data_IF_029349061163
#
_entry.id   IF_029349061163
#
_cell.length_a   1.000
_cell.length_b   1.000
_cell.length_c   1.000
_cell.angle_alpha   90.00
_cell.angle_beta   90.00
_cell.angle_gamma   90.00
#
_symmetry.space_group_name_H-M   'P 1'
#
loop_
_entity.id
_entity.type
_entity.pdbx_description
1 polymer ?
#
# COMPACT_ATOMS: atom_id res chain seq x y z
N UNK A 1 17.35 -5.08 3.11
CA UNK A 1 16.28 -4.35 3.35
C UNK A 1 15.19 -4.87 4.53
N UNK A 2 14.20 -5.71 3.92
CA UNK A 2 13.22 -6.15 5.31
C UNK A 2 14.54 -7.40 5.86
N UNK A 3 14.85 -7.90 5.92
CA UNK A 3 15.55 -8.97 7.01
C UNK A 3 17.02 -8.13 7.80
N UNK A 4 17.13 -7.08 7.04
CA UNK A 4 17.99 -6.36 7.95
C UNK A 4 16.95 -5.14 9.17
N UNK A 5 16.16 -5.00 8.39
CA UNK A 5 14.84 -4.20 9.81
C UNK A 5 14.53 -4.95 11.02
N UNK A 6 14.19 -6.37 10.16
CA UNK A 6 13.95 -7.46 11.42
C UNK A 6 15.19 -7.74 12.30
N UNK A 7 16.53 -7.87 11.64
CA UNK A 7 17.86 -8.11 12.19
C UNK A 7 17.71 -7.16 13.38
N UNK A 8 17.13 -6.05 13.50
CA UNK A 8 17.02 -5.15 14.59
C UNK A 8 16.07 -4.80 15.25
N UNK A 9 15.24 -5.84 15.24
CA UNK A 9 14.11 -5.72 15.75
C UNK A 9 12.85 -4.79 15.62
N UNK A 10 13.27 -4.09 14.23
CA UNK A 10 12.31 -2.68 13.74
C UNK A 10 11.09 -3.53 13.02
N UNK A 11 9.67 -3.51 12.62
CA UNK A 11 9.05 -3.91 12.07
C UNK A 11 9.13 -3.21 10.83
N UNK A 12 8.23 -3.92 9.81
CA UNK A 12 8.24 -3.81 8.78
C UNK A 12 6.96 -3.81 8.15
N UNK A 13 6.01 -2.70 7.49
CA UNK A 13 4.72 -3.14 6.72
C UNK A 13 4.68 -2.84 5.72
N UNK A 14 4.30 -4.15 4.91
CA UNK A 14 4.62 -3.86 3.19
C UNK A 14 2.81 -4.34 2.93
N UNK A 15 2.54 -3.14 2.11
CA UNK A 15 1.52 -3.27 1.08
C UNK A 15 1.73 -3.78 -0.37
N UNK A 16 0.94 -5.10 -0.35
CA UNK A 16 0.82 -5.41 -1.48
C UNK A 16 -0.12 -5.58 -2.30
N UNK A 17 -0.06 -5.11 -3.70
CA UNK A 17 -1.21 -4.89 -4.63
C UNK A 17 -1.61 -6.51 -4.78
N UNK A 18 -2.52 -7.34 -4.28
CA UNK A 18 -2.93 -8.83 -4.05
C UNK A 18 -4.16 -8.92 -5.19
N UNK A 19 -4.80 -8.10 -5.98
CA UNK A 19 -5.44 -7.97 -6.95
C UNK A 19 -5.86 -6.69 -7.42
N UNK A 20 -6.48 -6.72 -8.92
CA UNK A 20 -6.39 -6.30 -9.85
C UNK A 20 -7.98 -5.95 -10.89
N UNK A 21 -8.93 -5.39 -10.85
CA UNK A 21 -10.04 -5.32 -12.07
C UNK A 21 -9.56 -3.75 -12.92
N UNK A 22 -10.16 -4.48 -14.29
CA UNK A 22 -9.79 -2.83 -15.06
C UNK A 22 -8.68 -2.11 -15.22
N UNK A 23 -8.70 -0.81 -15.47
CA UNK A 23 -7.50 -0.24 -15.43
C UNK A 23 -7.16 0.51 -13.88
N UNK A 24 -6.08 0.31 -13.45
CA UNK A 24 -5.34 0.62 -12.38
C UNK A 24 -3.90 0.65 -12.36
N UNK A 25 -3.51 1.92 -11.74
CA UNK A 25 -2.49 2.57 -11.63
C UNK A 25 -1.03 1.51 -11.42
N UNK A 26 -0.93 0.47 -11.36
CA UNK A 26 -0.33 -0.54 -10.90
C UNK A 26 -1.12 -1.97 -11.06
N UNK A 27 -0.11 -2.59 -10.96
CA UNK A 27 -0.02 -4.55 -10.85
C UNK A 27 -0.13 -5.42 -10.18
N UNK A 28 -1.08 -5.93 -10.19
CA UNK A 28 -1.22 -7.29 -8.79
C UNK A 28 0.07 -7.59 -8.75
N UNK A 29 0.89 -8.02 -7.54
CA UNK A 29 2.25 -8.09 -6.98
C UNK A 29 3.22 -6.83 -6.46
N UNK A 30 2.46 -5.82 -7.14
CA UNK A 30 3.31 -4.06 -6.98
C UNK A 30 3.60 -3.96 -5.15
N UNK A 31 4.30 -3.41 -4.54
CA UNK A 31 4.74 -3.73 -2.84
C UNK A 31 5.09 -1.81 -2.91
N UNK A 32 4.60 -1.60 -1.37
CA UNK A 32 5.24 -0.58 -0.78
C UNK A 32 5.70 -1.10 0.41
N UNK A 33 7.30 -0.42 0.93
CA UNK A 33 7.56 -1.21 2.50
C UNK A 33 7.29 0.55 3.41
N UNK A 34 7.15 0.09 4.39
CA UNK A 34 6.85 1.22 5.64
C UNK A 34 8.27 0.53 6.59
N UNK A 35 9.21 1.55 6.82
CA UNK A 35 10.29 0.93 7.96
C UNK A 35 9.67 1.83 9.36
N UNK A 36 9.92 1.52 10.14
CA UNK A 36 9.70 2.03 11.66
C UNK A 36 10.72 3.47 11.77
N UNK A 37 11.45 3.27 11.23
CA UNK A 37 12.12 4.73 11.05
C UNK A 37 12.18 5.62 10.07
N UNK A 38 10.77 5.61 9.21
CA UNK A 38 10.09 6.16 8.59
C UNK A 38 10.94 6.42 7.01
N UNK A 39 11.48 5.08 7.02
CA UNK A 39 11.75 4.97 5.27
C UNK A 39 10.78 4.41 4.39
N UNK A 40 10.79 4.88 3.11
CA UNK A 40 9.79 3.84 2.57
C UNK A 40 10.67 3.46 1.02
N UNK A 41 10.26 2.46 0.51
CA UNK A 41 10.58 1.79 -0.63
C UNK A 41 9.39 1.47 -1.84
N UNK A 42 9.00 1.51 -2.86
CA UNK A 42 8.11 1.23 -3.81
C UNK A 42 7.16 1.96 -3.96
N UNK A 43 5.83 1.62 -4.85
CA UNK A 43 4.72 2.47 -4.81
C UNK A 43 3.39 1.27 -5.13
N UNK A 44 2.65 1.80 -5.15
CA UNK A 44 0.98 0.68 -5.58
C UNK A 44 0.59 1.79 -6.12
N UNK A 45 0.75 3.13 -6.63
CA UNK A 45 0.14 3.43 -8.18
C UNK A 45 0.00 5.29 -7.70
N UNK A 46 0.35 5.66 -6.47
CA UNK A 46 0.29 7.29 -6.06
C UNK A 46 -1.19 7.67 -5.93
N UNK A 47 -1.27 9.28 -6.09
CA UNK A 47 -2.61 9.53 -6.55
C UNK A 47 -3.53 9.08 -4.46
N UNK A 48 -4.35 9.44 -4.69
CA UNK A 48 -5.23 9.16 -3.68
C UNK A 48 -5.46 7.99 -2.91
N UNK A 49 -5.18 6.58 -3.48
CA UNK A 49 -5.05 5.30 -3.59
C UNK A 49 -3.58 5.25 -2.50
N UNK A 50 -2.47 5.82 -2.87
CA UNK A 50 -1.30 5.64 -1.99
C UNK A 50 -1.63 6.84 -1.22
N UNK A 51 -1.84 7.54 -0.80
CA UNK A 51 -2.33 8.68 0.13
C UNK A 51 -3.78 7.59 1.58
N UNK A 52 -4.39 6.99 1.14
CA UNK A 52 -5.06 5.73 1.60
C UNK A 52 -4.22 4.72 2.58
N UNK A 53 -3.02 4.37 1.70
CA UNK A 53 -2.39 3.12 1.63
C UNK A 53 -1.32 3.65 2.80
N UNK A 54 -1.37 5.01 2.73
CA UNK A 54 0.24 5.29 3.58
C UNK A 54 -0.97 5.97 5.31
N UNK A 55 -1.53 5.88 5.28
CA UNK A 55 -3.02 6.00 6.08
C UNK A 55 -2.93 4.64 7.32
N UNK A 56 -3.08 3.55 6.07
CA UNK A 56 -3.64 2.64 6.58
C UNK A 56 -1.96 1.28 7.03
N UNK A 57 -0.92 1.95 6.56
CA UNK A 57 0.19 1.19 7.16
C UNK A 57 0.75 1.58 8.01
N UNK A 58 0.56 3.25 8.02
CA UNK A 58 0.67 4.02 9.90
C UNK A 58 -0.23 2.94 10.75
N UNK A 59 -1.19 3.06 10.59
CA UNK A 59 -1.93 2.02 11.39
C UNK A 59 -1.51 0.60 12.27
N UNK A 60 -1.39 -0.01 10.69
CA UNK A 60 -0.78 -1.11 11.04
C UNK A 60 0.63 -1.43 11.63
N UNK A 61 1.62 -0.84 11.70
CA UNK A 61 2.62 -0.47 12.08
C UNK A 61 1.85 -0.25 13.79
N UNK A 62 1.56 0.28 14.03
CA UNK A 62 1.07 0.68 15.60
C UNK A 62 0.11 -0.46 15.73
N UNK A 63 -0.85 -0.76 15.65
CA UNK A 63 -1.23 -2.08 15.74
C UNK A 63 -0.59 -3.39 15.93
N UNK A 64 0.17 -3.26 15.13
CA UNK A 64 0.39 -4.68 14.91
C UNK A 64 -0.43 -5.96 13.70
N UNK A 65 -1.47 -5.48 13.38
CA UNK A 65 -2.10 -5.97 12.80
C UNK A 65 -2.96 -5.74 11.01
N UNK A 66 -2.34 -7.40 10.50
CA UNK A 66 -2.49 -7.02 9.02
C UNK A 66 -4.36 -7.15 8.66
N UNK A 67 -4.42 -6.55 7.14
CA UNK A 67 -5.69 -6.09 6.71
C UNK A 67 -5.21 -6.31 5.46
N UNK A 68 -6.59 -6.40 4.80
CA UNK A 68 -6.62 -6.19 3.45
C UNK A 68 -8.16 -5.25 2.96
N UNK A 69 -7.47 -4.28 2.22
CA UNK A 69 -8.21 -3.06 1.50
C UNK A 69 -8.99 -2.75 0.23
N UNK A 70 -9.57 -2.51 0.20
CA UNK A 70 -10.41 -2.36 -1.05
C UNK A 70 -10.42 -1.17 -1.55
N UNK A 71 -9.86 -0.33 -2.87
CA UNK A 71 -10.07 0.25 -3.61
C UNK A 71 -10.84 0.39 -4.64
N UNK A 72 -11.76 1.34 -4.80
CA UNK A 72 -12.58 1.40 -6.06
C UNK A 72 -11.71 2.97 -6.73
N UNK A 73 -11.60 2.81 -8.09
CA UNK A 73 -10.99 4.05 -8.99
C UNK A 73 -11.63 4.72 -9.41
N UNK A 74 -13.32 5.31 -8.97
CA UNK A 74 -14.21 6.01 -9.80
C UNK A 74 -13.84 7.69 -10.26
N UNK A 75 -14.52 7.38 -11.29
CA UNK A 75 -14.22 9.09 -11.88
C UNK A 75 -14.22 10.19 -11.02
N UNK A 76 -15.03 10.22 -10.09
CA UNK A 76 -15.09 11.00 -9.02
C UNK A 76 -14.04 11.70 -7.98
N UNK A 77 -13.23 10.74 -7.73
CA UNK A 77 -11.78 10.96 -7.20
C UNK A 77 -10.90 11.59 -8.19
N UNK A 78 -10.82 11.70 -9.64
CA UNK A 78 -9.69 11.77 -10.61
C UNK A 78 -10.09 13.07 -11.21
N UNK A 79 -10.99 14.07 -10.70
CA UNK A 79 -11.13 15.37 -11.12
C UNK A 79 -10.42 16.15 -11.58
N UNK A 80 -9.16 16.49 -11.41
CA UNK A 80 -8.07 17.55 -11.83
C UNK A 80 -7.00 17.27 -12.72
N UNK A 81 -6.71 15.71 -13.03
CA UNK A 81 -5.88 15.11 -13.94
C UNK A 81 -6.36 14.33 -15.00
N UNK A 82 -7.30 13.95 -15.08
CA UNK A 82 -7.99 13.68 -16.25
C UNK A 82 -7.28 11.81 -16.52
N UNK A 83 -7.08 11.21 -15.33
CA UNK A 83 -6.05 10.00 -15.52
C UNK A 83 -7.32 8.69 -14.86
N UNK A 84 -8.43 8.44 -15.77
CA UNK A 84 -9.39 7.93 -14.76
C UNK A 84 -9.09 6.43 -15.12
N UNK A 85 -8.48 5.90 -14.33
CA UNK A 85 -8.40 4.11 -14.01
C UNK A 85 -9.72 3.68 -13.55
N UNK A 86 -10.73 3.59 -14.44
CA UNK A 86 -11.91 3.07 -14.04
C UNK A 86 -11.60 1.39 -13.62
N UNK A 87 -11.08 1.08 -12.52
CA UNK A 87 -10.52 -0.03 -12.31
C UNK A 87 -10.86 -0.34 -11.09
N UNK A 88 -10.43 -1.68 -9.84
CA UNK A 88 -10.50 -1.68 -8.77
C UNK A 88 -9.23 -2.13 -8.41
N UNK A 89 -8.87 -2.16 -6.87
CA UNK A 89 -7.43 -3.11 -6.40
C UNK A 89 -7.49 -3.59 -5.15
N UNK A 90 -7.50 -4.68 -4.87
CA UNK A 90 -7.00 -5.20 -2.95
C UNK A 90 -5.93 -5.22 -2.61
N UNK A 91 -5.66 -4.04 -1.86
CA UNK A 91 -4.05 -4.10 -1.18
C UNK A 91 -3.91 -5.10 -0.21
N UNK A 92 -3.07 -5.89 0.14
CA UNK A 92 -3.32 -6.38 1.64
C UNK A 92 -1.89 -5.86 2.39
N UNK A 93 -2.32 -5.09 3.22
CA UNK A 93 -0.85 -4.48 4.17
C UNK A 93 -0.87 -5.61 4.99
N UNK A 94 -0.11 -6.00 5.47
CA UNK A 94 1.01 -7.02 5.53
C UNK A 94 1.82 -6.50 6.89
N UNK A 95 1.84 -6.52 8.20
CA UNK A 95 3.17 -6.66 9.54
C UNK A 95 4.43 -7.79 9.63
N UNK A 96 5.32 -7.73 9.31
CA UNK A 96 6.48 -8.13 9.25
C UNK A 96 7.35 -8.15 10.37
N UNK A 97 7.09 -9.11 11.52
CA UNK A 97 8.01 -8.66 12.40
C UNK A 97 8.96 -10.39 12.86
N UNK A 98 10.23 -9.83 13.70
CA UNK A 98 10.86 -11.71 13.69
C UNK A 98 10.03 -12.35 14.76
#
# INVERSE_FOLDING_TARGET
MIGEANGRGERVVVATVAHTRGSTPQRRGAKMLFFENGKTAGTVGGGCVEAEVWAEAREAMRSGQPALHHFSLTADEASEEGMVCGGTMDILIDVWEK
#
